data_IF_960080578367
#
_entry.id   IF_960080578367
#
_cell.length_a   1.000
_cell.length_b   1.000
_cell.length_c   1.000
_cell.angle_alpha   90.00
_cell.angle_beta   90.00
_cell.angle_gamma   90.00
#
_symmetry.space_group_name_H-M   'P 1'
#
loop_
_entity.id
_entity.type
_entity.pdbx_description
1 polymer ?
#
# COMPACT_ATOMS: atom_id res chain seq x y z
N UNK A 1 5.76 20.74 9.46
CA UNK A 1 4.79 19.77 9.04
C UNK A 1 3.77 19.52 8.18
N UNK A 2 4.03 19.77 7.17
CA UNK A 2 3.56 19.79 6.23
C UNK A 2 2.14 18.84 6.38
N UNK A 3 0.59 19.19 6.40
CA UNK A 3 -0.32 18.19 6.93
C UNK A 3 -0.72 17.15 5.78
N UNK A 4 -0.11 16.17 6.35
CA UNK A 4 -0.52 14.83 5.24
C UNK A 4 -2.34 15.15 4.76
N UNK A 5 -2.35 15.08 3.56
CA UNK A 5 -3.77 15.72 3.00
C UNK A 5 -4.25 14.17 3.39
N UNK A 6 -5.40 14.49 3.36
CA UNK A 6 -6.76 13.23 3.47
C UNK A 6 -6.59 12.37 2.42
N UNK A 7 -6.31 12.12 0.91
CA UNK A 7 -6.10 11.08 0.12
C UNK A 7 -4.58 10.89 0.33
N UNK A 8 -3.87 10.96 0.13
CA UNK A 8 -2.71 10.33 1.22
C UNK A 8 -3.21 9.31 2.26
N UNK A 9 -3.66 10.11 3.20
CA UNK A 9 -4.06 8.97 4.65
C UNK A 9 -4.91 7.40 3.72
N UNK A 10 -6.21 8.23 2.61
CA UNK A 10 -6.54 6.89 2.54
C UNK A 10 -5.80 6.08 1.28
N UNK A 11 -4.84 6.56 1.20
CA UNK A 11 -4.26 5.35 -0.17
C UNK A 11 -3.10 5.08 0.88
N UNK A 12 -2.65 5.55 1.84
CA UNK A 12 -1.62 4.81 3.16
C UNK A 12 -2.93 3.37 3.54
N UNK A 13 -3.79 3.76 3.53
CA UNK A 13 -4.56 2.94 4.30
C UNK A 13 -5.16 1.40 3.85
N UNK A 14 -5.55 1.93 2.24
CA UNK A 14 -5.78 1.16 1.00
C UNK A 14 -4.72 -0.07 0.99
N UNK A 15 -2.95 0.60 0.84
CA UNK A 15 -2.19 0.27 0.53
C UNK A 15 -1.40 -1.12 0.94
N UNK A 16 -1.79 -0.70 2.87
CA UNK A 16 -1.56 -1.42 4.16
C UNK A 16 -2.32 -2.51 3.96
N UNK A 17 -3.63 -2.74 3.80
CA UNK A 17 -3.52 -4.06 3.34
C UNK A 17 -2.65 -5.23 3.13
N UNK A 18 -2.17 -4.98 2.13
CA UNK A 18 -0.94 -5.33 1.52
C UNK A 18 0.08 -6.60 2.91
N UNK A 19 0.00 -5.89 3.48
CA UNK A 19 0.78 -6.20 4.88
C UNK A 19 0.22 -6.79 6.00
N UNK A 20 -0.64 -6.99 5.70
CA UNK A 20 -1.59 -7.66 6.84
C UNK A 20 -1.04 -9.55 7.18
N UNK A 21 -1.53 -9.98 8.03
CA UNK A 21 -1.02 -11.33 8.28
C UNK A 21 -2.41 -11.86 7.72
N UNK A 22 -2.98 -11.89 7.08
CA UNK A 22 -4.16 -12.36 6.57
C UNK A 22 -4.07 -13.00 4.58
N UNK A 23 -4.91 -13.74 4.56
CA UNK A 23 -4.95 -14.24 2.99
C UNK A 23 -5.56 -13.06 2.05
N UNK A 24 -4.78 -12.39 1.48
CA UNK A 24 -5.50 -11.40 0.19
C UNK A 24 -6.30 -12.23 -0.71
N UNK A 25 -7.64 -11.85 -0.85
CA UNK A 25 -8.27 -12.28 -1.91
C UNK A 25 -8.97 -11.54 -2.86
N UNK A 26 -9.74 -11.87 -3.89
CA UNK A 26 -10.19 -10.61 -5.22
C UNK A 26 -11.12 -9.74 -4.21
N UNK A 27 -11.92 -9.98 -3.48
CA UNK A 27 -12.38 -9.05 -2.93
C UNK A 27 -11.75 -7.73 -2.08
N UNK A 28 -10.20 -8.08 -1.56
CA UNK A 28 -9.69 -7.05 -0.86
C UNK A 28 -8.58 -6.65 -2.13
N UNK A 29 -8.35 -7.32 -3.05
CA UNK A 29 -7.82 -6.69 -4.14
C UNK A 29 -8.67 -5.73 -5.30
N UNK A 30 -9.83 -6.00 -5.28
CA UNK A 30 -11.24 -5.26 -5.89
C UNK A 30 -11.29 -3.68 -4.64
N UNK A 31 -11.63 -4.01 -3.35
CA UNK A 31 -11.69 -2.63 -2.55
C UNK A 31 -10.62 -2.08 -2.52
N UNK A 32 -9.25 -2.17 -2.24
CA UNK A 32 -7.76 -1.32 -2.98
C UNK A 32 -7.97 -0.88 -3.96
N UNK A 33 -8.07 -1.51 -5.34
CA UNK A 33 -8.40 -0.77 -6.15
C UNK A 33 -9.23 -0.26 -6.40
N UNK A 34 -10.51 -0.42 -6.06
CA UNK A 34 -11.53 1.10 -5.74
C UNK A 34 -11.01 2.58 -4.83
N UNK A 35 -10.60 2.64 -3.87
CA UNK A 35 -10.22 3.38 -2.97
C UNK A 35 -8.73 3.52 -3.28
N UNK A 36 -8.17 3.44 -3.95
CA UNK A 36 -6.51 3.95 -4.39
C UNK A 36 -7.15 5.15 -5.60
N UNK A 37 -8.16 4.64 -6.14
CA UNK A 37 -9.12 5.50 -7.40
C UNK A 37 -9.81 6.09 -7.19
N UNK A 38 -10.00 6.38 -6.14
CA UNK A 38 -10.73 7.86 -5.74
C UNK A 38 -9.75 8.72 -5.53
N UNK A 39 -8.74 8.60 -4.89
CA UNK A 39 -7.51 9.58 -4.51
C UNK A 39 -7.33 10.67 -5.43
N UNK A 40 -6.95 10.22 -7.24
CA UNK A 40 -6.92 11.04 -7.93
C UNK A 40 -4.99 10.86 -8.47
N UNK A 41 -4.41 10.23 -7.96
CA UNK A 41 -2.96 9.82 -8.21
C UNK A 41 -3.13 8.79 -9.25
N UNK A 42 -2.06 9.19 -9.90
CA UNK A 42 -2.00 8.80 -11.29
C UNK A 42 -1.30 7.04 -10.77
N UNK A 43 -1.56 6.04 -11.16
CA UNK A 43 -0.64 4.62 -11.40
C UNK A 43 0.75 5.09 -10.60
N UNK A 44 1.37 5.31 -11.71
CA UNK A 44 3.03 5.91 -11.23
C UNK A 44 3.06 6.45 -9.74
N UNK A 45 2.35 7.34 -9.17
CA UNK A 45 2.21 8.11 -8.08
C UNK A 45 2.04 6.89 -6.94
N UNK A 46 0.80 6.31 -7.52
CA UNK A 46 0.29 5.32 -6.55
C UNK A 46 1.71 4.23 -6.30
N UNK A 47 2.13 3.54 -7.43
CA UNK A 47 3.25 2.59 -7.35
C UNK A 47 4.17 3.13 -6.56
N UNK A 48 4.70 4.64 -6.48
CA UNK A 48 5.76 5.44 -5.97
C UNK A 48 5.22 5.34 -4.68
N UNK A 49 4.51 5.75 -3.96
CA UNK A 49 3.87 5.45 -2.22
C UNK A 49 3.55 4.16 -1.88
N UNK A 50 3.34 3.07 -2.54
CA UNK A 50 3.63 1.97 -2.24
C UNK A 50 5.06 1.49 -1.75
N UNK A 51 5.88 1.60 -2.69
CA UNK A 51 7.21 1.66 -2.17
C UNK A 51 8.38 2.37 -1.95
N UNK A 52 7.88 3.65 -1.67
CA UNK A 52 8.60 4.31 -1.06
C UNK A 52 7.93 4.58 -0.01
N UNK A 53 6.87 5.06 0.45
CA UNK A 53 6.15 5.65 1.89
C UNK A 53 6.03 4.06 2.55
N UNK A 54 4.73 3.43 2.09
CA UNK A 54 4.46 2.53 2.93
C UNK A 54 5.30 1.09 2.79
N UNK A 55 6.05 0.24 1.93
CA UNK A 55 6.58 -0.51 1.99
C UNK A 55 7.69 -0.86 3.34
N UNK A 56 8.63 0.15 3.19
CA UNK A 56 9.80 0.44 4.07
C UNK A 56 8.91 0.37 5.71
N UNK A 57 8.49 0.77 5.77
CA UNK A 57 7.33 0.79 7.40
C UNK A 57 6.59 -0.63 7.63
N UNK A 58 5.90 -1.12 7.03
CA UNK A 58 5.07 -1.67 7.25
C UNK A 58 5.62 -3.40 6.66
N UNK A 59 6.50 -3.70 6.13
CA UNK A 59 7.29 -5.20 5.60
C UNK A 59 7.45 -5.76 6.55
N UNK A 60 7.77 -5.04 8.17
CA UNK A 60 8.16 -5.98 8.91
C UNK A 60 7.29 -6.78 9.30
N UNK A 61 5.45 -6.34 9.42
CA UNK A 61 4.85 -7.61 9.69
C UNK A 61 4.91 -8.63 9.44
N UNK A 62 4.97 -8.81 7.85
CA UNK A 62 4.59 -9.89 7.43
C UNK A 62 6.24 -11.07 7.54
N UNK A 63 7.74 -10.40 8.65
CA UNK A 63 8.16 -11.14 8.96
C UNK A 63 8.29 -11.91 10.64
N UNK A 64 6.69 -11.25 11.11
CA UNK A 64 6.89 -11.93 12.39
C UNK A 64 5.95 -12.89 12.13
N UNK A 65 6.27 -13.94 13.58
CA UNK A 65 5.39 -15.40 13.70
C UNK A 65 4.17 -15.08 13.51
N UNK A 66 3.56 -13.93 13.71
CA UNK A 66 2.16 -13.14 14.48
C UNK A 66 2.14 -12.04 14.19
N UNK A 67 1.34 -11.76 13.10
CA UNK A 67 1.89 -10.40 12.32
C UNK A 67 0.49 -9.46 12.97
N UNK A 68 0.22 -7.76 12.54
CA UNK A 68 -0.92 -7.48 12.82
C UNK A 68 -1.96 -8.22 11.71
N UNK A 69 -3.52 -8.44 12.12
CA UNK A 69 -3.88 -8.78 10.95
C UNK A 69 -5.47 -8.12 10.90
N UNK A 70 -5.54 -7.03 11.98
CA UNK A 70 -6.84 -6.16 12.25
C UNK A 70 -6.60 -4.92 11.67
N UNK A 71 -5.75 -4.75 10.90
CA UNK A 71 -5.28 -3.23 10.44
C UNK A 71 -4.56 -2.40 11.12
N UNK A 72 -4.34 -1.11 10.16
CA UNK A 72 -3.36 0.33 11.18
C UNK A 72 -4.26 1.10 11.41
N UNK A 73 -4.53 2.06 12.23
CA UNK A 73 -5.10 3.40 12.67
C UNK A 73 -4.62 4.26 11.64
N UNK A 74 -5.52 5.21 11.33
CA UNK A 74 -4.79 6.60 10.32
C UNK A 74 -3.91 7.45 11.33
N UNK A 75 -3.90 7.32 12.63
CA UNK A 75 -2.85 8.06 13.86
C UNK A 75 -1.52 7.34 13.12
N UNK A 76 -1.88 6.24 13.65
CA UNK A 76 -0.31 5.21 13.25
C UNK A 76 0.21 5.47 11.60
N UNK A 77 -0.71 5.44 11.08
CA UNK A 77 -0.21 5.49 9.64
C UNK A 77 0.49 7.07 9.33
N UNK A 78 -0.14 7.98 10.01
CA UNK A 78 0.16 9.74 10.21
C UNK A 78 1.46 9.95 10.78
N UNK A 79 1.73 8.80 11.81
CA UNK A 79 3.37 9.33 12.56
C UNK A 79 4.22 8.06 12.33
N UNK A 80 3.86 7.34 11.81
CA UNK A 80 4.90 6.47 10.88
C UNK A 80 5.40 6.38 10.16
N UNK A 81 4.48 6.77 8.46
CA UNK A 81 5.01 7.34 7.45
C UNK A 81 5.55 8.30 6.90
N UNK A 82 5.94 9.00 6.25
CA UNK A 82 6.62 10.16 5.72
C UNK A 82 6.46 9.92 4.16
N UNK A 83 5.63 11.50 3.78
CA UNK A 83 5.57 11.64 2.78
C UNK A 83 7.38 11.43 2.13
N UNK A 84 6.96 11.21 0.83
CA UNK A 84 8.54 11.24 -0.11
C UNK A 84 7.80 11.80 -1.33
N UNK A 85 8.60 12.03 -2.50
CA UNK A 85 8.79 12.82 -3.73
C UNK A 85 8.80 11.74 -4.66
N UNK A 86 7.31 11.81 -5.85
CA UNK A 86 7.61 10.52 -6.39
C UNK A 86 8.78 10.64 -7.18
N UNK A 87 9.14 9.08 -7.28
CA UNK A 87 10.12 8.81 -8.13
C UNK A 87 9.66 7.25 -8.81
N UNK A 88 10.86 6.99 -9.50
CA UNK A 88 10.52 5.45 -10.43
C UNK A 88 11.39 4.68 -9.39
N UNK A 89 10.41 3.40 -9.07
CA UNK A 89 10.09 2.45 -8.18
C UNK A 89 10.39 1.20 -8.92
N UNK A 90 11.42 0.10 -8.23
CA UNK A 90 11.62 -1.30 -8.66
C UNK A 90 10.81 -2.07 -7.26
N UNK A 91 10.33 -2.86 -7.55
CA UNK A 91 10.23 -3.58 -6.28
C UNK A 91 11.79 -4.00 -5.81
N UNK A 92 11.39 -4.49 -4.50
CA UNK A 92 12.84 -5.18 -3.66
C UNK A 92 13.18 -6.99 -3.96
N UNK A 93 13.74 -6.79 -4.70
CA UNK A 93 14.43 -8.30 -4.85
C UNK A 93 14.96 -9.04 -3.00
N UNK A 94 13.41 -9.70 -2.82
CA UNK A 94 13.47 -10.22 -1.66
C UNK A 94 12.08 -10.66 -1.88
N UNK A 95 11.42 -12.12 -1.10
CA UNK A 95 10.48 -12.63 -1.15
C UNK A 95 9.64 -11.89 -0.85
N UNK A 96 9.10 -11.00 0.39
CA UNK A 96 8.46 -9.84 0.46
C UNK A 96 8.02 -8.91 -0.79
N UNK A 97 9.29 -8.32 -0.98
CA UNK A 97 9.03 -7.68 -2.53
C UNK A 97 8.16 -8.49 -3.75
N UNK A 98 8.70 -9.46 -3.65
CA UNK A 98 8.12 -10.30 -5.01
C UNK A 98 6.75 -10.44 -4.20
N UNK A 99 6.38 -10.79 -3.45
CA UNK A 99 4.58 -10.87 -3.19
C UNK A 99 4.04 -9.78 -2.87
N UNK A 100 4.34 -8.54 -2.54
CA UNK A 100 4.02 -7.82 -2.65
C UNK A 100 3.73 -6.83 -3.76
N UNK A 101 4.72 -7.27 -4.82
CA UNK A 101 4.48 -6.89 -6.34
C UNK A 101 3.56 -7.49 -6.96
N UNK A 102 3.45 -8.69 -6.25
CA UNK A 102 2.50 -9.71 -6.89
C UNK A 102 1.18 -9.43 -6.83
N UNK A 103 0.76 -8.87 -5.51
CA UNK A 103 -0.54 -8.26 -4.97
C UNK A 103 -0.86 -7.30 -5.85
N UNK A 104 0.18 -6.24 -5.48
CA UNK A 104 0.02 -4.46 -6.63
C UNK A 104 -0.33 -5.05 -7.89
N UNK A 105 0.20 -6.22 -8.87
CA UNK A 105 -0.28 -6.15 -9.98
C UNK A 105 -1.64 -7.03 -10.23
N UNK A 106 -2.32 -8.13 -9.18
CA UNK A 106 -3.38 -8.04 -9.06
C UNK A 106 -4.55 -6.34 -8.86
N UNK A 107 -4.32 -5.55 -8.14
CA UNK A 107 -4.58 -4.61 -8.00
C UNK A 107 -4.97 -3.50 -9.42
N UNK A 108 -3.64 -3.45 -10.31
CA UNK A 108 -3.38 -2.62 -11.02
C UNK A 108 -4.25 -3.14 -12.29
N UNK A 109 -4.51 -4.62 -12.53
CA UNK A 109 -5.09 -5.14 -13.23
C UNK A 109 -7.06 -4.71 -13.10
N UNK A 110 -7.45 -4.94 -11.76
CA UNK A 110 -8.27 -4.29 -11.65
C UNK A 110 -8.66 -2.57 -11.55
N UNK A 111 -7.53 -1.99 -11.70
CA UNK A 111 -7.75 -0.62 -11.54
C UNK A 111 -8.03 -0.30 -13.29
N UNK A 112 -7.77 -0.71 -14.36
CA UNK A 112 -8.12 -0.71 -16.10
C UNK A 112 -9.69 -0.38 -15.77
N UNK A 113 -10.15 0.55 -16.64
CA UNK A 113 -11.51 0.35 -17.12
C UNK A 113 -12.09 -0.85 -17.71
N UNK A 114 -13.00 -1.19 -17.32
CA UNK A 114 -13.62 -2.43 -17.82
C UNK A 114 -14.39 -2.57 -18.78
#
# INVERSE_FOLDING_TARGET
MDLVDANRVQVWQALSELFLDTEMGDTTYEWVAQRISQSGYTLQQLQSILWNEVYPVLQGNLKSMVGEWAGWTDEFLVEHIVVREYAATAPHNSRIGEEINRCWEQIVVRLAPR
#
